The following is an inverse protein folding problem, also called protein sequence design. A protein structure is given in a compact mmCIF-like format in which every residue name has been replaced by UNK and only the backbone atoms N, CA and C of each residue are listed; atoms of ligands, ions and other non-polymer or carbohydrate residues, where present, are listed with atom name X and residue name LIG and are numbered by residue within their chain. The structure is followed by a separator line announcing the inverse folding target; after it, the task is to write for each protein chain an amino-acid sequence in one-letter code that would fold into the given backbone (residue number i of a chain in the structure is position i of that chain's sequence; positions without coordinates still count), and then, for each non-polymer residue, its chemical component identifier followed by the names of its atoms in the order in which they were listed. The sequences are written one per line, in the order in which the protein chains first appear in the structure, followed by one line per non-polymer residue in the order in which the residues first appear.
data_IF_091014888669
#
_entry.id   IF_091014888669
#
_cell.length_a   1.000
_cell.length_b   1.000
_cell.length_c   1.000
_cell.angle_alpha   90.00
_cell.angle_beta   90.00
_cell.angle_gamma   90.00
#
_symmetry.space_group_name_H-M   'P 1'
#
loop_
_entity.id
_entity.type
_entity.pdbx_description
1 polymer ?
#
# COMPACT_ATOMS: atom_id res chain seq x y z
N UNK A 1 19.41 11.80 -22.14
CA UNK A 1 18.59 10.73 -21.62
C UNK A 1 17.26 11.69 -21.34
N UNK A 2 16.42 11.85 -22.20
CA UNK A 2 14.87 12.36 -22.16
C UNK A 2 14.27 11.58 -20.43
N UNK A 3 14.56 12.72 -19.32
CA UNK A 3 13.78 12.49 -18.79
C UNK A 3 12.34 12.47 -18.57
N UNK A 4 11.37 11.63 -19.13
CA UNK A 4 10.10 11.28 -18.80
C UNK A 4 9.57 12.63 -17.49
N UNK A 5 8.18 12.75 -17.97
CA UNK A 5 7.70 13.37 -17.19
C UNK A 5 7.82 13.14 -15.91
N UNK A 6 8.23 13.88 -14.71
CA UNK A 6 7.86 13.43 -13.64
C UNK A 6 6.98 13.15 -12.65
N UNK A 7 6.53 11.83 -13.02
CA UNK A 7 5.72 11.63 -11.97
C UNK A 7 5.39 11.65 -10.35
N UNK A 8 4.60 11.52 -9.75
CA UNK A 8 4.36 11.61 -8.11
C UNK A 8 4.80 10.67 -7.47
N UNK A 9 5.33 11.05 -6.63
CA UNK A 9 5.86 9.52 -6.06
C UNK A 9 5.10 8.81 -5.01
N UNK A 10 5.26 7.74 -5.55
CA UNK A 10 4.46 6.29 -5.03
C UNK A 10 4.77 6.40 -3.18
N UNK A 11 3.33 5.85 -2.59
CA UNK A 11 3.56 5.89 -1.11
C UNK A 11 3.02 4.41 -0.55
N UNK A 12 3.84 4.36 0.20
CA UNK A 12 4.00 3.01 1.23
C UNK A 12 2.78 3.26 2.47
N UNK A 13 2.11 2.49 2.03
CA UNK A 13 1.30 2.54 3.60
C UNK A 13 1.42 0.81 4.33
N UNK A 14 1.78 0.74 5.51
CA UNK A 14 1.52 -0.63 6.02
C UNK A 14 0.23 -0.56 6.75
N UNK A 15 -0.19 -2.21 7.01
CA UNK A 15 -1.19 -2.02 7.29
C UNK A 15 -1.72 -3.19 7.64
N UNK A 16 -1.63 -3.25 9.39
CA UNK A 16 -2.08 -4.63 10.16
C UNK A 16 -3.24 -5.58 10.14
N UNK A 17 -3.40 -6.80 9.74
CA UNK A 17 -4.65 -6.97 9.40
C UNK A 17 -4.45 -8.64 10.32
N UNK A 18 -5.77 -9.07 10.72
CA UNK A 18 -6.05 -9.82 11.65
C UNK A 18 -6.01 -11.71 10.75
N UNK A 19 -5.93 -12.70 11.43
CA UNK A 19 -5.80 -13.83 11.13
C UNK A 19 -7.20 -14.22 9.85
N UNK A 20 -8.27 -13.47 10.99
CA UNK A 20 -9.60 -13.94 10.50
C UNK A 20 -9.78 -13.38 8.72
N UNK A 21 -9.32 -12.04 8.93
CA UNK A 21 -9.05 -11.25 7.73
C UNK A 21 -8.38 -11.96 6.68
N UNK A 22 -7.14 -12.50 7.23
CA UNK A 22 -7.00 -12.75 5.53
C UNK A 22 -7.63 -14.28 5.72
N UNK A 23 -8.18 -15.16 6.52
CA UNK A 23 -8.54 -16.54 6.25
C UNK A 23 -9.81 -15.57 5.07
N UNK A 24 -10.90 -15.16 5.69
CA UNK A 24 -12.36 -14.58 4.80
C UNK A 24 -11.62 -14.07 3.45
N UNK A 25 -10.52 -13.22 3.70
CA UNK A 25 -10.93 -11.82 3.00
C UNK A 25 -11.50 -10.87 3.22
N UNK A 26 -11.45 -9.53 2.99
CA UNK A 26 -12.00 -8.78 2.99
C UNK A 26 -11.75 -7.09 2.65
N UNK A 27 -12.46 -6.59 1.74
CA UNK A 27 -12.78 -4.79 1.58
C UNK A 27 -12.25 -4.11 2.85
N UNK A 28 -11.34 -3.47 3.03
CA UNK A 28 -11.10 -2.27 4.28
C UNK A 28 -11.01 -0.87 3.76
N UNK A 29 -11.11 -0.26 4.65
CA UNK A 29 -10.99 1.20 4.18
C UNK A 29 -9.78 1.65 4.77
N UNK A 30 -8.83 2.36 4.21
CA UNK A 30 -8.02 3.07 4.41
C UNK A 30 -8.15 4.40 4.54
N UNK A 31 -7.13 5.48 5.69
CA UNK A 31 -7.57 6.87 5.00
C UNK A 31 -5.88 7.31 4.79
N UNK A 32 -5.45 7.91 3.98
CA UNK A 32 -4.16 8.41 3.92
C UNK A 32 -4.25 9.62 3.49
N UNK A 33 -3.28 10.74 4.01
CA UNK A 33 -2.94 11.90 3.63
C UNK A 33 -1.84 11.83 2.84
N UNK A 34 -2.10 12.45 1.38
CA UNK A 34 -1.50 12.77 0.45
C UNK A 34 -1.88 13.77 -0.72
N UNK A 35 -0.74 14.06 -1.28
CA UNK A 35 -0.73 15.61 -2.22
C UNK A 35 -1.56 15.47 -3.17
N UNK A 36 -2.33 16.07 -3.32
CA UNK A 36 -3.94 15.40 -4.17
C UNK A 36 -3.57 16.33 -5.46
N UNK A 37 -4.03 16.07 -6.44
CA UNK A 37 -4.34 17.24 -7.58
C UNK A 37 -5.53 18.67 -6.84
N UNK A 38 -5.31 19.65 -7.02
CA UNK A 38 -5.61 20.89 -7.12
C UNK A 38 -6.96 20.96 -7.65
N UNK A 39 -8.26 21.00 -7.00
CA UNK A 39 -9.12 20.78 -7.84
C UNK A 39 -9.68 22.00 -8.65
N UNK A 40 -8.98 22.97 -7.61
CA UNK A 40 -9.46 24.51 -8.14
C UNK A 40 -8.97 24.95 -9.95
N UNK A 41 -7.55 23.90 -9.69
CA UNK A 41 -6.87 24.69 -10.88
C UNK A 41 -6.55 23.18 -12.01
N UNK A 42 -7.58 22.29 -11.59
CA UNK A 42 -6.83 20.95 -12.08
C UNK A 42 -5.49 20.49 -12.35
N UNK A 43 -4.60 20.77 -11.57
CA UNK A 43 -3.37 20.79 -11.65
C UNK A 43 -2.43 21.58 -12.18
N UNK A 44 -2.79 22.53 -12.86
CA UNK A 44 -2.62 23.47 -13.63
C UNK A 44 -1.05 24.84 -12.76
N UNK A 45 -1.60 24.89 -11.67
CA UNK A 45 -0.73 25.97 -10.66
C UNK A 45 -1.44 27.23 -10.50
N UNK A 46 -2.44 27.52 -12.30
CA UNK A 46 -2.56 28.88 -12.63
C UNK A 46 -4.14 29.50 -12.07
N UNK A 47 -3.87 30.61 -11.84
CA UNK A 47 -5.54 30.28 -11.44
C UNK A 47 -6.56 30.34 -12.85
N UNK A 48 -8.28 29.79 -12.48
CA UNK A 48 -9.07 29.65 -13.43
C UNK A 48 -8.76 31.02 -14.66
N UNK A 49 -8.82 30.55 -15.53
CA UNK A 49 -9.04 31.32 -16.97
C UNK A 49 -7.68 31.93 -16.83
N UNK A 50 -6.13 31.99 -16.64
CA UNK A 50 -5.04 32.33 -16.82
C UNK A 50 -4.40 31.23 -17.22
N UNK A 51 -3.96 31.42 -18.62
CA UNK A 51 -2.63 30.35 -19.38
C UNK A 51 -1.36 30.59 -18.56
N UNK A 52 -0.68 29.40 -18.57
CA UNK A 52 0.27 28.50 -18.22
C UNK A 52 1.35 29.27 -19.67
N UNK A 53 2.57 29.77 -19.29
CA UNK A 53 3.17 30.66 -20.85
C UNK A 53 4.57 29.64 -20.10
N UNK A 54 4.99 29.69 -21.43
CA UNK A 54 6.16 29.25 -21.93
C UNK A 54 7.37 30.12 -21.21
N UNK A 55 8.47 29.49 -20.60
CA UNK A 55 9.76 30.25 -20.15
C UNK A 55 10.43 31.29 -20.98
N UNK A 56 10.18 32.41 -21.26
CA UNK A 56 11.02 33.28 -22.72
C UNK A 56 12.37 33.54 -22.27
N UNK A 57 12.76 32.46 -21.22
CA UNK A 57 14.39 33.17 -20.58
C UNK A 57 14.73 31.78 -21.33
N UNK A 58 14.22 30.63 -20.98
CA UNK A 58 15.11 29.52 -21.15
C UNK A 58 14.33 28.51 -22.23
N UNK A 59 13.11 29.10 -23.43
CA UNK A 59 12.25 28.91 -24.58
C UNK A 59 11.33 27.61 -23.84
N UNK A 60 11.66 27.36 -23.13
CA UNK A 60 10.68 26.10 -22.02
C UNK A 60 11.73 24.79 -21.66
N UNK A 61 13.17 25.31 -21.38
CA UNK A 61 14.01 24.27 -20.93
C UNK A 61 14.34 24.06 -19.95
N UNK A 62 13.75 25.01 -19.49
CA UNK A 62 13.66 24.61 -17.81
C UNK A 62 15.43 25.05 -17.49
N UNK A 63 16.65 25.29 -18.11
CA UNK A 63 17.81 25.58 -17.81
C UNK A 63 18.27 26.18 -18.96
N UNK A 64 19.85 27.05 -18.19
CA UNK A 64 20.67 27.96 -19.34
C UNK A 64 21.86 27.17 -19.56
N UNK A 65 22.30 27.74 -20.54
CA UNK A 65 23.47 26.98 -20.58
C UNK A 65 24.73 28.12 -21.35
N UNK A 66 25.39 28.32 -20.24
CA UNK A 66 26.55 29.47 -20.03
C UNK A 66 27.93 29.04 -20.54
N UNK A 67 28.70 29.75 -21.51
CA UNK A 67 30.04 28.79 -22.03
C UNK A 67 30.99 29.19 -21.58
N UNK A 68 31.69 28.93 -20.54
CA UNK A 68 33.00 29.49 -20.06
C UNK A 68 33.95 29.04 -20.31
N UNK A 69 34.68 29.31 -21.23
CA UNK A 69 35.87 28.59 -22.07
C UNK A 69 35.64 27.54 -22.88
N UNK A 70 36.35 26.04 -22.71
CA UNK A 70 36.23 25.06 -23.25
C UNK A 70 34.59 24.05 -22.27
N UNK A 71 34.22 24.85 -21.33
CA UNK A 71 33.07 24.18 -20.72
C UNK A 71 31.74 24.69 -21.18
N UNK A 72 30.95 24.22 -21.22
CA UNK A 72 29.13 23.97 -20.92
C UNK A 72 29.01 24.23 -19.58
N UNK A 73 28.32 25.06 -18.89
CA UNK A 73 27.84 24.88 -17.66
C UNK A 73 26.34 24.79 -17.96
N UNK A 74 25.92 23.75 -17.36
CA UNK A 74 24.19 24.32 -17.37
C UNK A 74 23.76 24.82 -15.73
N UNK A 75 22.46 25.88 -15.94
CA UNK A 75 22.46 26.43 -14.78
C UNK A 75 20.76 26.35 -14.83
N UNK A 76 19.88 25.99 -13.21
CA UNK A 76 19.07 26.18 -13.53
C UNK A 76 18.57 27.75 -13.88
N UNK A 77 17.28 27.94 -14.70
CA UNK A 77 17.27 29.14 -15.10
C UNK A 77 16.21 29.94 -14.18
N UNK A 78 16.63 31.30 -13.85
CA UNK A 78 16.38 31.74 -12.44
C UNK A 78 14.90 32.27 -12.74
N UNK A 79 14.22 32.62 -13.92
CA UNK A 79 12.90 32.86 -14.22
C UNK A 79 11.84 32.14 -13.82
N UNK A 80 12.18 30.68 -14.09
CA UNK A 80 11.29 29.68 -13.66
C UNK A 80 11.48 28.35 -13.39
N UNK A 81 12.75 28.71 -12.12
CA UNK A 81 12.98 27.69 -11.18
C UNK A 81 13.15 26.56 -11.57
N UNK A 82 13.37 26.34 -13.04
CA UNK A 82 13.74 24.66 -13.85
C UNK A 82 12.55 23.94 -14.38
N UNK A 83 11.29 24.87 -14.23
CA UNK A 83 9.67 24.03 -14.38
C UNK A 83 9.57 24.59 -15.92
N UNK A 84 10.52 25.44 -17.24
CA UNK A 84 10.60 25.87 -18.39
C UNK A 84 9.08 26.58 -18.49
N UNK A 85 8.14 26.57 -17.29
CA UNK A 85 6.93 27.45 -18.05
C UNK A 85 7.18 28.70 -16.77
N UNK A 86 6.12 29.81 -16.69
CA UNK A 86 5.84 30.85 -16.10
C UNK A 86 4.43 30.99 -16.15
N UNK A 87 3.74 31.18 -14.33
CA UNK A 87 2.50 30.98 -14.28
C UNK A 87 2.32 32.62 -13.86
N UNK A 88 1.57 33.38 -14.60
CA UNK A 88 1.61 35.15 -13.77
C UNK A 88 0.31 34.74 -12.98
N UNK A 89 -0.49 34.50 -12.96
CA UNK A 89 -1.46 34.11 -11.82
C UNK A 89 -1.43 33.18 -11.17
N UNK A 90 -0.60 32.65 -9.71
CA UNK A 90 -0.90 31.05 -8.86
C UNK A 90 -2.37 31.23 -8.36
N UNK A 91 -2.72 29.77 -8.86
CA UNK A 91 -3.78 29.53 -7.98
C UNK A 91 -3.45 29.94 -6.52
N UNK A 92 -4.74 30.74 -6.08
CA UNK A 92 -4.85 30.59 -4.20
C UNK A 92 -4.88 29.58 -3.59
N UNK A 93 -5.50 28.52 -4.27
CA UNK A 93 -5.45 27.51 -3.22
C UNK A 93 -4.23 26.90 -3.15
N UNK A 94 -3.77 26.57 -4.20
CA UNK A 94 -2.08 25.86 -4.04
C UNK A 94 -1.19 26.48 -4.40
N UNK A 95 -1.11 27.98 -4.49
CA UNK A 95 -0.14 28.91 -4.68
C UNK A 95 0.83 28.68 -5.58
N UNK A 96 -0.04 28.22 -6.75
CA UNK A 96 0.88 27.50 -7.81
C UNK A 96 1.77 26.70 -7.87
N UNK A 97 1.50 25.49 -6.61
CA UNK A 97 2.62 24.31 -7.10
C UNK A 97 1.29 22.88 -7.66
N UNK A 98 -0.26 23.62 -8.02
CA UNK A 98 -1.01 22.38 -8.82
C UNK A 98 -1.43 21.47 -7.61
N UNK A 99 -1.09 21.44 -6.19
CA UNK A 99 -1.15 20.23 -5.60
C UNK A 99 -1.33 21.16 -3.85
N UNK A 100 -2.63 19.91 -3.17
CA UNK A 100 -3.04 19.74 -2.01
C UNK A 100 -2.68 19.02 -1.49
N UNK A 101 -2.74 19.46 0.08
CA UNK A 101 -2.45 17.86 1.12
C UNK A 101 -3.85 17.89 0.96
N UNK A 102 -4.30 16.86 1.33
CA UNK A 102 -5.64 16.13 1.32
C UNK A 102 -5.75 14.72 1.78
N UNK A 103 -7.12 14.50 2.48
CA UNK A 103 -7.24 12.87 3.87
C UNK A 103 -7.74 12.81 2.17
N UNK A 104 -7.77 11.50 2.08
CA UNK A 104 -8.29 10.74 1.14
C UNK A 104 -8.59 8.87 1.61
N UNK A 105 -9.80 8.87 1.65
CA UNK A 105 -10.64 6.86 1.90
C UNK A 105 -10.31 6.61 0.47
N UNK A 106 -9.92 5.55 0.78
CA UNK A 106 -9.79 4.03 -0.18
C UNK A 106 -9.62 2.91 0.18
N UNK A 107 -10.96 2.09 -0.33
CA UNK A 107 -11.34 0.94 -0.28
C UNK A 107 -10.16 0.20 -0.99
N UNK A 108 -9.69 -0.51 0.42
CA UNK A 108 -8.97 -1.83 -0.40
C UNK A 108 -9.20 -3.55 -0.16
N UNK A 109 -9.38 -4.09 -1.51
CA UNK A 109 -9.43 -4.98 -1.48
C UNK A 109 -8.73 -6.00 -1.07
N UNK A 110 -8.57 -7.11 -0.03
CA UNK A 110 -7.85 -8.18 0.71
C UNK A 110 -8.13 -9.48 -0.09
N UNK A 111 -7.62 -10.28 -1.08
CA UNK A 111 -8.22 -11.52 -0.93
C UNK A 111 -8.11 -12.57 0.42
N UNK A 112 -8.82 -13.20 -0.49
CA UNK A 112 -8.62 -14.76 0.64
C UNK A 112 -7.02 -15.34 0.75
N UNK A 113 -6.54 -16.07 2.13
CA UNK A 113 -5.08 -16.76 1.87
C UNK A 113 -3.92 -15.41 1.78
N UNK A 114 -3.99 -14.06 1.57
CA UNK A 114 -3.03 -13.36 2.03
C UNK A 114 -2.19 -13.75 2.98
N UNK A 115 -0.86 -13.50 2.52
CA UNK A 115 0.36 -13.64 3.83
C UNK A 115 1.28 -12.52 4.62
N UNK A 116 1.40 -12.66 5.16
CA UNK A 116 2.29 -11.46 5.87
C UNK A 116 3.33 -10.71 4.69
N UNK A 117 3.56 -9.77 4.76
CA UNK A 117 4.27 -9.25 3.48
C UNK A 117 3.77 -9.22 2.32
N UNK A 118 2.49 -9.89 2.17
CA UNK A 118 1.80 -9.66 0.72
C UNK A 118 1.88 -7.55 0.50
N UNK A 119 1.84 -7.47 -0.81
CA UNK A 119 1.65 -6.05 -1.41
C UNK A 119 1.06 -6.03 -2.26
N UNK A 120 0.28 -5.18 -1.89
CA UNK A 120 -1.18 -4.76 -2.88
C UNK A 120 -0.64 -3.58 -3.32
N UNK A 121 -0.87 -3.27 -4.78
CA UNK A 121 -0.30 -1.98 -5.44
C UNK A 121 -2.34 -1.25 -6.08
N UNK A 122 -1.90 -0.49 -5.36
CA UNK A 122 -3.31 0.89 -6.11
C UNK A 122 -3.06 1.47 -6.74
N UNK A 123 -3.01 1.68 -8.10
CA UNK A 123 -2.58 2.22 -9.05
C UNK A 123 -3.22 3.60 -9.31
N UNK A 124 -2.38 4.92 -9.09
CA UNK A 124 -2.51 5.68 -9.08
C UNK A 124 -3.13 6.75 -8.14
N UNK A 125 -2.89 5.93 -7.18
CA UNK A 125 -3.29 6.46 -5.33
C UNK A 125 -2.17 6.64 -4.96
N UNK A 126 -0.90 7.23 -5.48
CA UNK A 126 -0.04 7.76 -4.65
C UNK A 126 0.12 9.35 -4.76
N UNK A 127 0.72 10.25 -4.58
CA UNK A 127 1.07 11.57 -4.66
C UNK A 127 0.37 12.12 -6.33
N UNK A 128 -0.17 12.92 -6.30
CA UNK A 128 -0.33 13.88 -7.57
C UNK A 128 0.93 14.01 -7.73
N UNK A 129 1.29 13.93 -9.35
CA UNK A 129 2.31 14.63 -9.94
C UNK A 129 2.25 16.09 -10.23
N UNK A 130 3.71 16.76 -10.10
CA UNK A 130 3.82 18.16 -10.28
C UNK A 130 3.02 18.21 -11.17
N UNK A 131 2.26 20.08 -11.70
CA UNK A 131 1.88 20.66 -12.77
C UNK A 131 1.16 19.48 -14.01
N UNK A 132 -0.05 18.80 -13.32
CA UNK A 132 -1.10 18.47 -13.80
C UNK A 132 0.18 16.83 -14.63
N UNK A 133 1.30 16.59 -14.15
CA UNK A 133 1.74 14.77 -14.54
C UNK A 133 1.34 13.95 -13.51
N UNK A 134 1.62 12.23 -13.96
CA UNK A 134 0.79 11.55 -13.51
C UNK A 134 0.23 11.74 -12.32
N UNK A 135 -0.17 10.74 -11.30
CA UNK A 135 0.39 10.28 -9.69
C UNK A 135 1.47 8.89 -9.78
N UNK A 136 2.00 9.31 -8.97
CA UNK A 136 2.04 8.07 -8.22
C UNK A 136 1.53 6.99 -7.86
N UNK A 137 1.55 5.81 -7.16
CA UNK A 137 1.02 4.32 -6.89
C UNK A 137 1.19 4.12 -4.92
N UNK A 138 0.20 3.70 -4.35
CA UNK A 138 0.32 3.22 -3.73
C UNK A 138 0.60 2.04 -3.15
N UNK A 139 1.41 1.58 -2.75
CA UNK A 139 1.84 0.04 -2.29
C UNK A 139 1.33 -0.42 -0.30
N UNK A 140 0.70 -1.10 -0.43
CA UNK A 140 -0.37 -1.30 1.06
C UNK A 140 0.84 -2.59 1.19
N UNK A 141 1.28 -2.89 2.24
CA UNK A 141 2.21 -4.22 2.67
C UNK A 141 1.15 -4.11 3.70
N UNK A 142 0.87 -5.92 4.16
CA UNK A 142 0.32 -6.51 4.44
C UNK A 142 0.93 -7.09 5.80
N UNK A 143 0.82 -7.05 7.30
CA UNK A 143 1.53 -7.13 8.48
C UNK A 143 -0.03 -8.36 9.13
N UNK A 144 0.66 -9.32 9.54
CA UNK A 144 -0.59 -10.32 10.03
C UNK A 144 -0.15 -9.84 11.73
N UNK A 145 -1.31 -9.20 12.42
CA UNK A 145 -1.88 -9.48 13.86
C UNK A 145 -1.40 -10.89 14.68
N UNK A 146 -0.42 -10.86 15.65
CA UNK A 146 -0.08 -11.96 16.25
C UNK A 146 -1.80 -12.43 16.72
N UNK A 147 -1.90 -13.73 16.48
CA UNK A 147 -3.15 -14.56 16.92
C UNK A 147 -3.18 -15.24 17.90
N UNK A 148 -3.96 -15.04 18.83
CA UNK A 148 -4.32 -15.97 20.20
C UNK A 148 -4.14 -17.53 20.47
N UNK A 149 -4.53 -18.34 19.71
CA UNK A 149 -4.54 -19.55 19.25
C UNK A 149 -3.89 -19.75 18.41
N UNK A 150 -3.41 -19.26 17.27
CA UNK A 150 -2.91 -20.21 15.94
C UNK A 150 -1.62 -19.31 15.77
N UNK A 151 -0.73 -20.39 15.39
CA UNK A 151 0.27 -19.69 14.81
C UNK A 151 0.32 -20.11 13.46
N UNK A 152 0.66 -18.90 12.31
CA UNK A 152 0.57 -19.89 10.43
C UNK A 152 2.09 -20.06 10.27
N UNK A 153 1.70 -21.38 9.69
CA UNK A 153 3.02 -21.85 8.61
C UNK A 153 2.64 -21.83 7.44
N UNK A 154 2.85 -21.08 6.47
CA UNK A 154 2.18 -21.32 4.90
C UNK A 154 0.54 -20.85 4.76
N UNK A 155 0.24 -22.65 4.41
CA UNK A 155 -1.19 -22.66 4.74
C UNK A 155 -1.17 -23.54 5.70
N UNK A 156 -0.80 -24.03 6.54
CA UNK A 156 -0.85 -24.70 7.95
C UNK A 156 -1.08 -23.68 9.21
N UNK A 157 -1.89 -24.11 9.98
CA UNK A 157 -2.58 -23.19 11.25
C UNK A 157 -2.29 -24.28 12.23
N UNK A 158 -1.40 -23.93 13.35
CA UNK A 158 -0.78 -24.51 14.61
C UNK A 158 -1.19 -23.63 15.82
N UNK A 159 -1.51 -24.72 16.75
CA UNK A 159 -2.11 -24.51 17.84
C UNK A 159 -1.88 -25.46 18.83
N UNK A 160 -1.50 -24.96 19.97
CA UNK A 160 -1.36 -25.94 20.92
C UNK A 160 -2.78 -26.06 22.42
N UNK A 161 -3.03 -27.41 22.50
CA UNK A 161 -3.70 -27.52 23.18
C UNK A 161 -3.74 -28.47 24.30
N UNK A 162 -4.21 -28.02 25.51
CA UNK A 162 -3.78 -28.55 26.59
C UNK A 162 -5.02 -29.69 27.26
N UNK A 163 -4.66 -30.87 27.31
CA UNK A 163 -5.87 -32.14 27.64
C UNK A 163 -5.03 -32.25 28.94
N UNK A 164 -6.19 -32.99 29.49
CA UNK A 164 -6.21 -33.63 30.65
C UNK A 164 -5.72 -35.06 30.68
N UNK A 165 -4.78 -35.25 31.36
CA UNK A 165 -4.16 -36.22 31.85
C UNK A 165 -5.35 -38.06 31.87
N UNK A 166 -6.10 -37.86 32.08
CA UNK A 166 -7.22 -39.06 31.70
C UNK A 166 -7.64 -38.90 30.46
N UNK A 167 -7.82 -37.87 29.80
CA UNK A 167 -7.84 -37.87 27.97
C UNK A 167 -6.87 -38.23 27.80
N UNK A 168 -5.18 -37.97 28.59
CA UNK A 168 -4.49 -38.66 27.45
C UNK A 168 -4.24 -40.50 27.74
N UNK A 169 -4.39 -40.83 28.67
CA UNK A 169 -4.68 -41.85 29.27
C UNK A 169 -5.69 -42.82 28.39
N UNK A 170 -6.82 -42.47 28.67
CA UNK A 170 -8.04 -42.87 28.06
C UNK A 170 -8.63 -42.84 26.45
N UNK A 171 -7.71 -41.50 25.85
CA UNK A 171 -7.88 -41.48 24.33
C UNK A 171 -9.75 -40.17 24.87
N UNK A 172 -9.90 -39.64 23.71
CA UNK A 172 -11.22 -38.43 24.16
C UNK A 172 -11.34 -38.03 22.19
N UNK A 173 -12.32 -36.91 22.40
CA UNK A 173 -12.43 -36.05 21.45
C UNK A 173 -11.80 -34.85 21.77
N UNK A 174 -11.48 -33.44 21.16
CA UNK A 174 -11.15 -32.46 21.45
C UNK A 174 -11.78 -31.21 20.63
N UNK A 175 -12.59 -30.34 20.98
CA UNK A 175 -12.98 -29.29 20.06
C UNK A 175 -11.74 -27.97 20.07
N UNK A 176 -11.59 -27.93 18.53
CA UNK A 176 -11.27 -26.89 18.70
C UNK A 176 -11.48 -25.70 17.61
N UNK A 177 -11.75 -24.19 17.93
CA UNK A 177 -11.97 -23.46 17.35
C UNK A 177 -11.52 -23.29 15.79
N UNK A 178 -12.28 -23.37 14.80
CA UNK A 178 -11.68 -22.98 13.55
C UNK A 178 -11.78 -21.67 12.57
N UNK A 179 -10.86 -21.43 12.12
CA UNK A 179 -10.99 -19.78 11.83
C UNK A 179 -11.92 -19.35 10.53
N UNK A 180 -12.81 -20.80 9.71
CA UNK A 180 -14.20 -20.60 9.08
C UNK A 180 -15.22 -20.45 10.42
N UNK A 181 -15.21 -20.17 12.00
CA UNK A 181 -16.13 -20.10 12.64
C UNK A 181 -17.35 -21.19 12.93
N UNK A 182 -16.54 -22.43 12.69
CA UNK A 182 -16.76 -23.87 12.91
C UNK A 182 -16.25 -24.30 14.05
N UNK A 183 -16.48 -25.64 15.02
CA UNK A 183 -15.77 -26.42 15.82
C UNK A 183 -15.18 -27.63 15.24
N UNK A 184 -14.04 -27.97 15.50
CA UNK A 184 -13.43 -28.98 14.72
C UNK A 184 -13.19 -30.08 15.50
N UNK A 185 -13.75 -31.28 15.43
CA UNK A 185 -13.36 -31.87 16.53
C UNK A 185 -12.01 -32.99 16.26
N UNK A 186 -11.30 -33.33 16.89
CA UNK A 186 -10.14 -33.93 17.17
C UNK A 186 -10.22 -35.05 17.86
N UNK A 187 -9.82 -36.73 17.57
CA UNK A 187 -9.94 -37.72 18.09
C UNK A 187 -8.64 -37.72 18.63
N UNK A 188 -8.29 -38.25 19.96
CA UNK A 188 -7.09 -37.94 20.81
C UNK A 188 -7.11 -39.80 21.36
N UNK A 189 -6.00 -40.47 20.39
CA UNK A 189 -5.77 -41.52 21.05
C UNK A 189 -5.27 -42.27 22.25
N UNK A 190 -6.12 -43.11 22.37
CA UNK A 190 -5.49 -43.25 23.74
C UNK A 190 -3.81 -43.22 23.94
N UNK A 191 -3.24 -43.13 25.75
CA UNK A 191 -1.83 -43.06 25.71
C UNK A 191 -0.38 -42.28 24.66
N UNK A 192 -1.60 -40.82 24.44
CA UNK A 192 -0.92 -40.02 23.46
C UNK A 192 -0.07 -39.27 24.65
N UNK A 193 1.39 -38.62 23.96
CA UNK A 193 2.09 -38.70 24.77
C UNK A 193 2.11 -36.82 24.52
N UNK A 194 3.08 -36.05 25.72
CA UNK A 194 3.18 -34.83 25.27
C UNK A 194 3.35 -34.10 24.53
N UNK A 195 3.79 -33.27 23.59
CA UNK A 195 4.17 -32.77 21.92
C UNK A 195 3.77 -33.57 21.04
N UNK A 196 3.21 -34.28 21.20
CA UNK A 196 2.22 -35.57 19.83
C UNK A 196 1.56 -34.33 19.04
N UNK A 197 1.78 -34.15 17.40
CA UNK A 197 1.24 -33.27 16.81
C UNK A 197 0.12 -34.32 16.39
N UNK A 198 -0.72 -33.76 16.54
CA UNK A 198 -2.18 -34.80 15.21
C UNK A 198 -2.66 -33.63 14.30
N UNK A 199 -2.96 -34.22 13.01
CA UNK A 199 -3.04 -33.36 11.37
C UNK A 199 -5.37 -33.20 11.62
N UNK A 200 -5.46 -31.98 11.27
CA UNK A 200 -6.40 -32.17 10.85
C UNK A 200 -6.74 -31.36 9.44
N UNK A 201 -6.95 -32.02 8.24
CA UNK A 201 -7.20 -31.88 6.93
C UNK A 201 -8.25 -30.80 7.06
N UNK A 202 -7.89 -29.83 5.78
CA UNK A 202 -9.67 -28.84 5.48
C UNK A 202 -9.21 -27.51 6.18
N UNK A 203 -9.25 -27.96 7.40
CA UNK A 203 -8.93 -26.69 8.59
C UNK A 203 -7.67 -25.30 8.58
N UNK A 204 -7.02 -25.54 7.72
CA UNK A 204 -6.04 -24.74 7.25
C UNK A 204 -6.35 -23.16 6.58
N UNK A 205 -5.34 -22.26 6.28
CA UNK A 205 -5.44 -21.40 5.31
C UNK A 205 -5.99 -21.59 3.74
N UNK A 206 -6.84 -20.10 3.36
CA UNK A 206 -6.85 -21.04 1.62
C UNK A 206 -5.70 -20.29 0.71
N UNK A 207 -5.62 -21.35 0.37
CA UNK A 207 -4.43 -20.42 -1.28
C UNK A 207 -4.99 -19.23 -1.88
N UNK A 208 -3.98 -18.36 -1.79
CA UNK A 208 -4.28 -17.39 -2.49
C UNK A 208 -4.26 -17.60 -4.15
N UNK A 209 -5.33 -17.04 -4.38
CA UNK A 209 -5.62 -17.41 -6.27
C UNK A 209 -4.72 -17.06 -6.96
N UNK A 210 -3.65 -17.47 -7.93
CA UNK A 210 -2.72 -16.89 -8.43
C UNK A 210 -1.28 -16.77 -8.08
N UNK A 211 -0.87 -17.75 -7.54
CA UNK A 211 0.81 -18.04 -7.33
C UNK A 211 0.34 -19.60 -7.83
#
# INVERSE_FOLDING_TARGET
GRRGPVRGADLRYDMEITLEKAYHGKASEITIDVAATCDTCDGSGAEPGTKVRTCNLCGGSGKMRAQQGFFVVERTCPNCHGSGQVIENPCRTCRGEGRVDKQQTLSVDIPPGVDNGTRIRLSGKGEAGPKGSPPGDLYIFLHMARHRIFERDGTTLITRCPISITTAALGGELEIPGLDGKRHKISIPAGIQSGKQLRQRGAGMPVLQGR
#
